data_IF_730426692702
#
_entry.id   IF_730426692702
#
_cell.length_a   1.000
_cell.length_b   1.000
_cell.length_c   1.000
_cell.angle_alpha   90.00
_cell.angle_beta   90.00
_cell.angle_gamma   90.00
#
_symmetry.space_group_name_H-M   'P 1'
#
loop_
_entity.id
_entity.type
_entity.pdbx_description
1 polymer ?
#
# COMPACT_ATOMS: atom_id res chain seq x y z
N UNK A 1 17.19 -2.39 -23.86
CA UNK A 1 16.15 -1.65 -23.56
C UNK A 1 15.03 -1.99 -22.75
N UNK A 2 15.99 -2.64 -21.68
CA UNK A 2 14.89 -3.45 -20.67
C UNK A 2 13.86 -2.43 -19.67
N UNK A 3 13.28 -2.10 -19.92
CA UNK A 3 11.98 -1.69 -18.62
C UNK A 3 10.75 -2.44 -18.99
N UNK A 4 11.16 -3.92 -18.18
CA UNK A 4 9.86 -4.49 -17.85
C UNK A 4 10.04 -4.98 -16.15
N UNK A 5 9.33 -3.98 -15.72
CA UNK A 5 9.08 -4.27 -13.89
C UNK A 5 8.50 -3.36 -13.65
N UNK A 6 7.22 -4.17 -14.19
CA UNK A 6 5.91 -3.40 -13.56
C UNK A 6 5.65 -4.02 -12.02
N UNK A 7 6.09 -3.06 -11.22
CA UNK A 7 6.01 -2.51 -9.81
C UNK A 7 4.70 -3.10 -9.66
N UNK A 8 4.29 -3.49 -8.57
CA UNK A 8 2.59 -4.54 -8.18
C UNK A 8 2.99 -3.78 -6.91
N UNK A 9 1.28 -3.78 -6.35
CA UNK A 9 0.96 -3.62 -5.26
C UNK A 9 1.49 -4.61 -4.02
N UNK A 10 1.77 -5.52 -5.10
CA UNK A 10 2.60 -6.72 -4.24
C UNK A 10 4.04 -6.04 -3.20
N UNK A 11 4.44 -5.62 -3.74
CA UNK A 11 5.92 -4.52 -3.67
C UNK A 11 5.68 -3.23 -2.96
N UNK A 12 4.36 -2.99 -2.21
CA UNK A 12 4.14 -1.99 -1.94
C UNK A 12 3.50 -2.35 -0.76
N UNK A 13 2.69 -3.51 -0.45
CA UNK A 13 1.98 -4.10 1.08
C UNK A 13 3.40 -4.40 1.92
N UNK A 14 4.26 -4.73 1.55
CA UNK A 14 5.58 -5.14 2.29
C UNK A 14 5.78 -3.62 3.14
N UNK A 15 5.87 -2.68 2.40
CA UNK A 15 6.50 -1.18 2.69
C UNK A 15 5.10 -0.85 3.57
N UNK A 16 4.04 -1.15 3.63
CA UNK A 16 2.98 -1.07 4.60
C UNK A 16 3.00 -1.92 6.14
N UNK A 17 4.07 -2.88 5.75
CA UNK A 17 4.20 -3.98 7.02
C UNK A 17 5.92 -3.48 7.54
N UNK A 18 6.16 -2.08 7.40
CA UNK A 18 7.73 -1.60 7.90
C UNK A 18 6.77 -1.19 9.49
N UNK A 19 5.62 -0.92 9.74
CA UNK A 19 5.15 -0.93 11.12
C UNK A 19 5.85 -1.78 12.41
N UNK A 20 6.53 -2.51 11.83
CA UNK A 20 7.15 -3.59 13.30
C UNK A 20 8.58 -2.59 13.36
N UNK A 21 9.41 -1.63 12.62
CA UNK A 21 10.81 -1.15 12.93
C UNK A 21 11.29 0.05 14.33
N UNK A 22 9.92 0.75 13.99
CA UNK A 22 10.33 1.99 14.74
C UNK A 22 9.02 2.05 15.69
N UNK A 23 8.97 2.55 17.26
CA UNK A 23 8.28 2.39 18.41
C UNK A 23 6.95 3.22 18.26
N UNK A 24 7.06 4.73 17.04
CA UNK A 24 6.10 5.01 16.79
C UNK A 24 5.83 5.55 15.34
N UNK A 25 6.93 5.86 14.88
CA UNK A 25 6.82 6.27 13.46
C UNK A 25 6.53 5.83 12.24
N UNK A 26 6.26 4.48 12.19
CA UNK A 26 6.02 3.53 11.14
C UNK A 26 5.50 3.68 9.78
N UNK A 27 3.95 4.42 10.30
CA UNK A 27 3.08 4.31 9.71
C UNK A 27 3.04 5.79 8.68
N UNK A 28 3.49 6.41 9.01
CA UNK A 28 3.72 7.74 7.65
C UNK A 28 4.93 7.96 7.01
N UNK A 29 6.25 7.27 7.53
CA UNK A 29 7.19 5.89 6.88
C UNK A 29 7.06 5.38 5.50
N UNK A 30 6.14 4.54 6.27
CA UNK A 30 5.57 3.43 5.34
C UNK A 30 4.79 4.34 3.89
N UNK A 31 3.75 5.10 4.37
CA UNK A 31 2.66 5.47 3.41
C UNK A 31 3.91 6.10 2.04
N UNK A 32 4.87 7.15 2.76
CA UNK A 32 5.81 8.13 2.01
C UNK A 32 6.64 7.22 0.95
N UNK A 33 7.01 5.97 1.67
CA UNK A 33 7.56 4.81 0.56
C UNK A 33 6.92 4.71 -0.71
N UNK A 34 5.64 4.17 -0.11
CA UNK A 34 4.56 3.43 -1.06
C UNK A 34 3.96 3.96 -2.25
N UNK A 35 3.69 6.09 -1.46
CA UNK A 35 3.80 7.09 -2.63
C UNK A 35 4.87 7.10 -3.29
N UNK A 36 6.03 7.01 -2.99
CA UNK A 36 7.41 7.60 -3.82
C UNK A 36 7.29 6.07 -4.85
N UNK A 37 7.09 4.75 -4.52
CA UNK A 37 7.23 4.25 -5.32
C UNK A 37 6.20 3.91 -6.45
N UNK A 38 5.27 3.84 -6.23
CA UNK A 38 3.98 3.68 -7.06
C UNK A 38 3.98 5.58 -8.16
N UNK A 39 4.56 6.76 -7.83
CA UNK A 39 4.83 7.94 -8.66
C UNK A 39 6.01 7.81 -9.16
N UNK A 40 6.74 7.02 -8.57
CA UNK A 40 8.40 6.66 -10.10
C UNK A 40 7.65 6.09 -11.22
N UNK A 41 6.34 4.98 -10.71
CA UNK A 41 6.12 4.26 -11.45
C UNK A 41 4.65 4.78 -12.60
N UNK A 42 4.31 5.98 -12.34
CA UNK A 42 2.93 6.38 -12.71
C UNK A 42 2.48 6.15 -12.46
N UNK A 43 1.68 5.22 -11.30
CA UNK A 43 0.86 4.45 -10.85
C UNK A 43 -0.42 5.76 -10.39
N UNK A 44 0.07 6.37 -9.51
CA UNK A 44 -0.74 7.71 -9.16
C UNK A 44 -0.36 7.87 -7.55
N UNK A 45 -1.17 7.89 -6.81
CA UNK A 45 -0.84 8.14 -5.50
C UNK A 45 -1.77 6.70 -4.48
N UNK A 46 -1.10 6.92 -3.32
CA UNK A 46 -1.84 5.96 -2.67
C UNK A 46 -2.71 6.67 -1.46
N UNK A 47 -4.03 6.83 -1.43
CA UNK A 47 -4.36 7.77 -0.29
C UNK A 47 -5.92 6.70 0.38
N UNK A 48 -5.61 6.80 1.70
CA UNK A 48 -6.94 5.64 2.50
C UNK A 48 -7.28 7.44 2.98
N UNK A 49 -8.73 6.90 2.67
CA UNK A 49 -9.21 8.39 3.30
C UNK A 49 -9.99 7.53 4.32
N UNK A 50 -10.71 8.57 5.51
CA UNK A 50 -10.59 8.09 6.76
C UNK A 50 -12.05 7.09 6.96
N UNK A 51 -12.83 7.38 5.83
CA UNK A 51 -14.32 6.39 6.20
C UNK A 51 -13.68 5.13 5.89
N UNK A 52 -12.48 4.66 5.06
CA UNK A 52 -12.23 3.38 4.56
C UNK A 52 -10.83 2.63 5.31
N UNK A 53 -10.85 3.80 6.58
CA UNK A 53 -9.69 3.36 7.61
C UNK A 53 -10.24 2.03 8.84
N UNK A 54 -11.73 1.51 8.85
CA UNK A 54 -12.14 0.61 9.46
C UNK A 54 -11.50 -0.85 8.57
N UNK A 55 -12.12 -0.81 7.23
CA UNK A 55 -12.00 -1.65 6.39
C UNK A 55 -10.17 -2.00 6.36
N UNK A 56 -9.49 -1.18 5.88
CA UNK A 56 -8.11 -0.79 5.90
C UNK A 56 -8.04 -2.01 7.05
N UNK A 57 -7.93 -1.46 8.33
CA UNK A 57 -7.58 -2.09 9.40
C UNK A 57 -7.78 -3.95 9.32
N UNK A 58 -9.25 -3.97 9.45
CA UNK A 58 -9.63 -4.84 9.23
C UNK A 58 -8.64 -5.80 8.01
N UNK A 59 -8.80 -5.89 6.77
CA UNK A 59 -7.88 -5.92 5.81
C UNK A 59 -6.68 -6.16 6.21
N UNK A 60 -5.91 -5.55 6.85
CA UNK A 60 -4.40 -5.43 7.26
C UNK A 60 -4.48 -6.67 8.30
N UNK A 61 -5.23 -6.82 9.52
CA UNK A 61 -5.35 -7.88 11.06
C UNK A 61 -5.55 -9.16 10.11
N UNK A 62 -6.47 -9.27 9.03
CA UNK A 62 -6.09 -10.57 8.23
C UNK A 62 -5.22 -11.09 7.25
N UNK A 63 -4.62 -10.06 6.60
CA UNK A 63 -3.14 -10.31 5.95
C UNK A 63 -1.57 -10.73 7.16
N UNK A 64 -2.19 -9.91 8.16
CA UNK A 64 -0.99 -10.56 9.28
C UNK A 64 -1.56 -11.62 9.53
N UNK A 65 -2.58 -12.77 9.72
CA UNK A 65 -3.00 -13.72 10.32
C UNK A 65 -2.66 -14.81 9.09
N UNK A 66 -3.19 -14.39 7.88
CA UNK A 66 -3.19 -15.34 6.81
C UNK A 66 -2.05 -14.72 5.76
N UNK A 67 -1.22 -14.02 5.89
CA UNK A 67 -0.21 -13.60 5.20
C UNK A 67 -0.52 -13.88 3.71
N UNK A 68 -1.84 -13.64 3.54
CA UNK A 68 -2.74 -13.26 1.74
C UNK A 68 -2.95 -12.10 1.38
N UNK A 69 -2.15 -11.46 0.53
CA UNK A 69 -2.59 -9.98 0.08
C UNK A 69 -3.34 -9.77 -0.69
N UNK A 70 -4.04 -10.79 -1.41
CA UNK A 70 -4.92 -10.34 -2.45
C UNK A 70 -6.08 -9.67 -1.66
N UNK A 71 -6.51 -9.48 -0.82
CA UNK A 71 -7.87 -8.53 -0.49
C UNK A 71 -7.54 -7.57 -0.26
N UNK A 72 -6.34 -7.06 0.11
CA UNK A 72 -5.60 -6.17 0.76
C UNK A 72 -4.68 -5.11 -0.78
N UNK A 73 -4.30 -5.83 -1.70
CA UNK A 73 -4.57 -5.10 -3.29
C UNK A 73 -5.46 -4.90 -4.02
N UNK A 74 -6.44 -5.64 -3.84
CA UNK A 74 -7.47 -5.08 -4.23
C UNK A 74 -8.31 -4.00 -3.73
N UNK A 75 -8.51 -4.07 -2.09
CA UNK A 75 -8.85 -2.90 -1.89
C UNK A 75 -8.15 -1.69 -1.93
N UNK A 76 -7.01 -2.00 -2.02
CA UNK A 76 -6.07 -0.56 -2.23
C UNK A 76 -6.47 0.21 -4.23
N UNK A 77 -6.69 -0.92 -4.73
CA UNK A 77 -6.35 -0.95 -6.16
C UNK A 77 -8.03 -0.03 -6.69
N UNK A 78 -9.23 -0.47 -5.96
CA UNK A 78 -10.28 0.31 -5.87
C UNK A 78 -10.60 1.20 -5.65
N UNK A 79 -10.11 1.61 -4.34
CA UNK A 79 -10.47 2.58 -3.12
C UNK A 79 -9.52 3.41 -3.09
N UNK A 80 -8.04 3.59 -3.00
CA UNK A 80 -7.20 4.36 -2.50
C UNK A 80 -6.27 4.71 -3.63
N UNK A 81 -5.88 4.00 -5.25
CA UNK A 81 -5.62 4.58 -5.95
C UNK A 81 -5.99 5.88 -6.77
N UNK A 82 -5.64 6.89 -6.31
CA UNK A 82 -6.11 8.20 -7.31
C UNK A 82 -4.76 8.09 -8.42
N UNK A 83 -4.89 7.92 -8.95
CA UNK A 83 -4.76 8.54 -10.66
C UNK A 83 -5.14 10.08 -11.36
N UNK A 84 -3.79 10.23 -11.72
CA UNK A 84 -3.91 11.52 -12.05
C UNK A 84 -3.97 11.15 -13.84
N UNK A 85 -5.22 11.26 -14.38
CA UNK A 85 -5.44 11.53 -15.72
C UNK A 85 -4.73 12.58 -16.26
#
# INVERSE_FOLDING_TARGET
MLFERDITFSDVVPQLEINKFYYDGNKRTSRLVCNYILLSNGQGVLNVKAKDRLEFNTLMLEFYNARKADNIVEFFYKKCLERYI
#
